data_IF_896731184244
#
_entry.id   IF_896731184244
#
_cell.length_a   1.000
_cell.length_b   1.000
_cell.length_c   1.000
_cell.angle_alpha   90.00
_cell.angle_beta   90.00
_cell.angle_gamma   90.00
#
_symmetry.space_group_name_H-M   'P 1'
#
loop_
_entity.id
_entity.type
_entity.pdbx_description
1 polymer ?
#
# COMPACT_ATOMS: atom_id res chain seq x y z
N UNK A 1 -5.96 -76.21 54.53
CA UNK A 1 -5.19 -75.25 52.93
C UNK A 1 -6.45 -74.66 52.46
N UNK A 2 -6.70 -73.86 52.86
CA UNK A 2 -7.42 -72.36 52.11
C UNK A 2 -6.79 -70.99 52.33
N UNK A 3 -6.36 -70.58 51.25
CA UNK A 3 -5.26 -69.37 51.05
C UNK A 3 -6.14 -68.37 50.78
N UNK A 4 -5.98 -67.09 51.19
CA UNK A 4 -6.81 -66.05 51.58
C UNK A 4 -6.41 -65.39 50.27
N UNK A 5 -6.78 -64.50 49.47
CA UNK A 5 -6.80 -63.40 48.57
C UNK A 5 -6.37 -62.35 48.76
N UNK A 6 -5.60 -61.52 48.21
CA UNK A 6 -5.18 -60.13 48.35
C UNK A 6 -5.70 -59.02 47.46
N UNK A 7 -6.33 -58.04 48.40
CA UNK A 7 -6.90 -56.78 47.75
C UNK A 7 -6.01 -56.37 47.10
N UNK A 8 -5.53 -55.77 45.98
CA UNK A 8 -5.02 -54.44 45.23
C UNK A 8 -6.12 -53.32 45.52
N UNK A 9 -5.20 -52.26 46.11
CA UNK A 9 -5.53 -50.69 46.14
C UNK A 9 -5.57 -50.02 45.29
N UNK A 10 -6.42 -49.12 44.50
CA UNK A 10 -6.24 -48.37 43.55
C UNK A 10 -5.15 -47.02 44.03
N UNK A 11 -4.48 -46.81 42.84
CA UNK A 11 -3.98 -45.56 42.91
C UNK A 11 -5.33 -43.94 43.17
N UNK A 12 -4.46 -43.04 44.36
CA UNK A 12 -5.18 -41.95 44.27
C UNK A 12 -4.29 -40.90 43.76
N UNK A 13 -5.71 -40.52 42.47
CA UNK A 13 -5.43 -39.14 41.71
C UNK A 13 -5.26 -37.81 42.99
N UNK A 14 -4.01 -36.97 43.76
CA UNK A 14 -3.57 -35.75 44.11
C UNK A 14 -4.55 -35.00 43.31
N UNK A 15 -5.72 -34.37 43.99
CA UNK A 15 -5.89 -33.01 43.37
C UNK A 15 -4.45 -32.39 43.59
N UNK A 16 -4.27 -30.76 42.71
CA UNK A 16 -3.82 -29.82 43.09
C UNK A 16 -4.51 -29.34 44.36
N UNK A 17 -3.49 -28.47 45.80
CA UNK A 17 -3.87 -27.88 46.28
C UNK A 17 -4.61 -27.08 45.93
N UNK A 18 -6.06 -26.37 46.54
CA UNK A 18 -6.83 -25.67 46.24
C UNK A 18 -6.30 -24.01 46.24
N UNK A 19 -5.13 -24.20 47.63
CA UNK A 19 -3.97 -22.86 47.38
C UNK A 19 -3.12 -22.63 45.98
N UNK A 20 -3.02 -23.55 45.22
CA UNK A 20 -2.38 -23.33 43.75
C UNK A 20 -3.28 -22.56 42.92
N UNK A 21 -4.08 -23.25 42.89
CA UNK A 21 -5.46 -22.92 41.84
C UNK A 21 -5.81 -21.80 41.87
N UNK A 22 -6.16 -20.96 43.25
CA UNK A 22 -6.36 -19.54 43.70
C UNK A 22 -5.34 -18.80 43.29
N UNK A 23 -3.92 -18.75 43.53
CA UNK A 23 -2.78 -17.85 43.15
C UNK A 23 -2.51 -17.81 41.94
N UNK A 24 -2.81 -19.34 41.13
CA UNK A 24 -2.94 -18.80 39.56
C UNK A 24 -3.55 -17.71 38.61
N UNK A 25 -5.09 -17.77 39.62
CA UNK A 25 -6.50 -17.32 39.07
C UNK A 25 -6.31 -15.99 39.51
N UNK A 26 -5.53 -15.36 40.63
CA UNK A 26 -5.07 -14.02 41.50
C UNK A 26 -3.82 -13.60 40.09
N UNK A 27 -2.82 -14.39 39.72
CA UNK A 27 -2.16 -14.05 38.84
C UNK A 27 -2.33 -13.45 37.58
N UNK A 28 -3.48 -14.07 37.33
CA UNK A 28 -4.32 -13.95 35.78
C UNK A 28 -5.33 -12.71 36.03
N UNK A 29 -5.87 -12.64 37.55
CA UNK A 29 -6.51 -11.53 37.71
C UNK A 29 -5.81 -9.85 37.76
N UNK A 30 -4.34 -10.14 38.07
CA UNK A 30 -3.48 -9.30 38.29
C UNK A 30 -3.21 -8.31 36.75
N UNK A 31 -2.87 -9.73 35.90
CA UNK A 31 -1.96 -9.66 34.65
C UNK A 31 -3.14 -8.98 33.60
N UNK A 32 -4.53 -8.94 33.59
CA UNK A 32 -5.65 -8.54 32.89
C UNK A 32 -6.36 -7.59 33.53
N UNK A 33 -5.29 -6.37 34.55
CA UNK A 33 -6.10 -5.61 35.11
C UNK A 33 -5.89 -4.60 34.01
N UNK A 34 -6.71 -3.83 32.98
CA UNK A 34 -6.77 -2.98 32.05
C UNK A 34 -5.84 -1.93 32.62
N UNK A 35 -4.35 -1.07 32.11
CA UNK A 35 -3.79 0.08 32.18
C UNK A 35 -4.72 1.16 31.91
N UNK A 36 -5.28 2.09 32.71
CA UNK A 36 -5.72 3.36 32.67
C UNK A 36 -4.68 4.35 31.32
N UNK A 37 -5.44 4.82 30.08
CA UNK A 37 -5.27 5.15 29.01
C UNK A 37 -4.16 6.28 29.76
N UNK A 38 -3.16 6.52 29.33
CA UNK A 38 -1.89 7.46 29.52
C UNK A 38 -2.81 8.87 29.01
N UNK A 39 -2.45 9.91 30.34
CA UNK A 39 -3.28 10.84 29.71
C UNK A 39 -2.38 12.03 28.79
N UNK A 40 -3.51 12.53 28.05
CA UNK A 40 -3.10 12.74 26.63
C UNK A 40 -2.27 14.13 27.44
N UNK A 41 -1.22 14.15 26.04
CA UNK A 41 0.55 15.14 26.11
C UNK A 41 -0.99 16.20 25.61
N UNK A 42 0.14 17.47 26.08
CA UNK A 42 -0.33 18.76 25.80
C UNK A 42 0.17 18.67 23.97
N UNK A 43 -1.26 19.08 23.12
CA UNK A 43 -1.01 19.49 22.11
C UNK A 43 0.25 20.45 21.63
N UNK A 44 1.27 19.95 20.86
CA UNK A 44 2.60 20.14 20.10
C UNK A 44 2.03 22.21 19.48
N UNK A 45 2.68 22.88 20.05
CA UNK A 45 2.49 24.17 19.46
C UNK A 45 2.92 24.09 17.99
N UNK A 46 2.74 24.96 17.28
CA UNK A 46 2.88 25.24 15.33
C UNK A 46 4.21 25.39 15.03
N UNK A 47 4.52 24.01 14.58
CA UNK A 47 6.47 24.31 13.84
C UNK A 47 5.84 25.41 12.66
N UNK A 48 6.69 26.31 12.72
CA UNK A 48 6.60 27.10 11.64
C UNK A 48 7.03 26.27 10.18
N UNK A 49 6.70 26.49 9.16
CA UNK A 49 6.72 26.65 7.82
C UNK A 49 8.02 25.77 7.41
N UNK A 50 8.54 24.94 6.71
CA UNK A 50 9.31 25.01 6.06
C UNK A 50 9.82 25.67 4.82
N UNK A 51 10.93 26.35 5.18
CA UNK A 51 10.79 27.29 3.72
C UNK A 51 11.74 26.60 2.84
N UNK A 52 10.96 26.42 1.49
CA UNK A 52 11.92 26.29 0.59
C UNK A 52 12.71 26.99 0.02
N UNK A 53 13.73 26.73 0.41
CA UNK A 53 15.17 27.44 -0.97
C UNK A 53 15.21 26.17 -1.84
N UNK A 54 14.69 27.63 -3.52
CA UNK A 54 14.84 26.80 -4.62
C UNK A 54 16.03 27.38 -5.32
N UNK A 55 17.29 26.33 -5.24
CA UNK A 55 18.23 26.17 -5.90
C UNK A 55 18.19 26.87 -7.25
N UNK A 56 18.58 27.76 -7.76
CA UNK A 56 18.28 28.49 -9.06
C UNK A 56 20.11 27.63 -9.75
N UNK A 57 20.11 27.20 -10.80
CA UNK A 57 20.80 26.69 -11.29
C UNK A 57 21.98 27.96 -12.03
N UNK A 58 23.25 28.02 -11.69
CA UNK A 58 23.98 29.06 -12.43
C UNK A 58 23.69 28.84 -14.15
N UNK A 59 23.16 29.84 -14.71
CA UNK A 59 23.54 30.17 -16.44
C UNK A 59 24.90 29.30 -16.94
N UNK A 60 25.11 28.17 -17.89
CA UNK A 60 25.97 28.25 -18.23
C UNK A 60 26.94 29.39 -18.55
N UNK A 61 28.36 29.09 -18.10
CA UNK A 61 29.04 30.52 -18.61
C UNK A 61 29.70 30.41 -20.44
N UNK A 62 29.00 30.96 -20.81
CA UNK A 62 29.42 31.40 -22.22
C UNK A 62 30.92 31.94 -22.26
N UNK A 63 31.99 31.31 -23.24
CA UNK A 63 33.42 31.55 -23.08
C UNK A 63 33.37 32.87 -23.55
N UNK A 64 34.30 33.40 -22.67
CA UNK A 64 34.62 34.58 -22.91
C UNK A 64 35.07 35.01 -24.38
N UNK A 65 34.36 36.38 -24.69
CA UNK A 65 35.25 36.48 -26.32
C UNK A 65 35.17 38.44 -25.60
N UNK A 66 36.02 38.59 -25.87
CA UNK A 66 36.96 39.91 -25.47
C UNK A 66 36.55 40.98 -26.56
N UNK A 67 35.69 41.97 -26.04
CA UNK A 67 35.91 43.65 -26.97
C UNK A 67 35.48 44.69 -25.83
N UNK A 68 36.13 45.44 -25.88
CA UNK A 68 36.34 46.37 -25.92
C UNK A 68 35.39 47.58 -25.47
N UNK A 69 35.06 48.23 -23.63
CA UNK A 69 34.48 49.28 -22.99
C UNK A 69 34.33 50.56 -24.88
N UNK A 70 33.62 51.50 -24.16
CA UNK A 70 33.26 53.40 -24.32
C UNK A 70 33.22 53.29 -23.26
N UNK A 71 33.74 54.92 -22.32
CA UNK A 71 32.76 55.34 -21.54
C UNK A 71 31.86 56.38 -21.59
N UNK A 72 31.75 57.08 -20.35
CA UNK A 72 30.33 57.59 -20.04
C UNK A 72 30.35 59.24 -20.10
N UNK A 73 28.83 59.30 -20.04
CA UNK A 73 28.37 60.54 -19.18
C UNK A 73 27.04 61.04 -19.55
N UNK A 74 25.90 62.41 -19.00
CA UNK A 74 25.51 62.22 -17.99
C UNK A 74 23.88 62.46 -17.44
N UNK A 75 23.42 62.04 -16.46
CA UNK A 75 21.81 62.87 -16.27
C UNK A 75 21.10 63.67 -16.31
N UNK A 76 19.69 63.47 -16.57
CA UNK A 76 19.16 64.16 -15.27
C UNK A 76 16.78 63.36 -16.12
N UNK A 77 16.78 63.64 -14.69
CA UNK A 77 15.35 62.84 -14.91
C UNK A 77 14.16 63.72 -14.56
N UNK A 78 12.79 63.41 -14.74
CA UNK A 78 11.61 64.37 -14.15
C UNK A 78 10.46 63.47 -13.42
N UNK A 79 10.36 64.26 -12.67
CA UNK A 79 9.26 63.64 -11.38
C UNK A 79 8.17 64.30 -12.01
N UNK A 80 6.56 63.53 -11.79
CA UNK A 80 6.08 63.39 -10.29
C UNK A 80 4.88 64.53 -10.31
N UNK A 81 3.65 63.95 -9.97
CA UNK A 81 2.13 64.86 -9.14
C UNK A 81 1.14 64.88 -10.31
N UNK A 82 -0.15 64.69 -10.00
CA UNK A 82 -0.81 64.06 -8.73
C UNK A 82 -2.45 63.72 -9.05
N UNK A 83 -2.75 62.85 -7.81
CA UNK A 83 -4.44 62.89 -7.88
C UNK A 83 -5.04 64.05 -6.68
N UNK A 84 -6.10 64.00 -6.46
CA UNK A 84 -7.36 62.90 -6.69
C UNK A 84 -8.91 64.04 -6.16
N UNK A 85 -9.90 63.87 -6.34
CA UNK A 85 -11.15 63.90 -5.47
C UNK A 85 -12.40 62.63 -5.55
N UNK A 86 -12.67 61.81 -4.51
CA UNK A 86 -13.75 61.91 -3.70
C UNK A 86 -15.16 62.43 -4.18
N UNK A 87 -16.55 61.60 -3.76
CA UNK A 87 -16.94 60.72 -3.06
C UNK A 87 -18.39 60.18 -3.46
N UNK A 88 -19.09 59.55 -2.12
CA UNK A 88 -19.74 58.38 -2.50
C UNK A 88 -21.40 58.33 -2.52
N UNK A 89 -22.39 57.22 -2.74
CA UNK A 89 -23.27 56.98 -2.43
C UNK A 89 -24.45 56.03 -2.14
N UNK A 90 -24.62 55.32 -1.14
CA UNK A 90 -25.45 54.21 -0.88
C UNK A 90 -26.33 53.02 -1.45
N UNK A 91 -25.72 52.00 -0.83
CA UNK A 91 -26.59 50.72 -0.61
C UNK A 91 -28.57 50.32 -0.43
N UNK A 92 -28.54 48.92 -0.56
CA UNK A 92 -29.16 48.51 -0.53
C UNK A 92 -29.54 47.27 -0.19
N UNK A 93 -30.34 46.28 0.75
CA UNK A 93 -30.16 45.05 0.79
C UNK A 93 -31.52 44.88 1.06
N UNK A 94 -32.39 43.46 0.36
CA UNK A 94 -33.69 42.72 0.94
C UNK A 94 -33.45 41.30 0.56
N UNK A 95 -33.91 40.27 1.35
CA UNK A 95 -34.05 39.11 1.08
C UNK A 95 -35.37 38.86 1.55
N UNK A 96 -36.05 37.93 0.44
CA UNK A 96 -37.20 37.78 0.68
C UNK A 96 -37.54 36.55 -0.16
N UNK A 97 -37.64 35.38 -0.13
CA UNK A 97 -38.36 33.93 -0.34
C UNK A 97 -39.74 33.66 1.00
N UNK A 98 -40.40 32.77 0.26
CA UNK A 98 -41.00 31.83 -0.17
C UNK A 98 -42.18 31.38 -0.37
N UNK A 99 -42.92 30.81 -1.79
CA UNK A 99 -44.09 30.41 -1.67
C UNK A 99 -44.66 29.19 -2.59
N UNK A 100 -44.70 27.93 -2.49
CA UNK A 100 -45.31 27.27 -3.56
C UNK A 100 -47.04 27.10 -3.41
N UNK A 101 -47.68 27.05 -4.82
CA UNK A 101 -48.62 25.99 -4.24
C UNK A 101 -49.17 25.59 -5.62
N UNK A 102 -49.57 24.15 -5.89
CA UNK A 102 -50.05 23.71 -6.60
C UNK A 102 -50.94 23.20 -7.56
N UNK A 103 -51.16 22.70 -9.16
CA UNK A 103 -52.07 21.33 -9.27
C UNK A 103 -53.58 22.25 -10.20
N UNK A 104 -53.46 22.10 -11.42
CA UNK A 104 -54.67 21.10 -11.97
C UNK A 104 -54.81 20.46 -13.20
N UNK A 105 -55.76 19.72 -13.98
CA UNK A 105 -55.77 19.40 -14.97
C UNK A 105 -56.56 19.53 -16.14
N UNK A 106 -56.28 19.16 -17.83
CA UNK A 106 -56.95 18.81 -18.26
C UNK A 106 -57.83 19.72 -19.13
N UNK A 107 -58.87 19.51 -20.33
CA UNK A 107 -58.38 19.47 -21.91
C UNK A 107 -59.34 19.88 -22.78
N UNK A 108 -58.95 19.73 -24.34
CA UNK A 108 -58.78 20.40 -25.18
C UNK A 108 -59.03 20.98 -26.14
N UNK A 109 -58.63 21.65 -27.43
CA UNK A 109 -59.21 22.39 -28.41
C UNK A 109 -58.29 22.15 -29.83
N UNK A 110 -58.65 22.47 -31.09
CA UNK A 110 -58.31 21.51 -32.16
C UNK A 110 -57.42 22.44 -33.12
N UNK A 111 -56.52 21.48 -33.71
CA UNK A 111 -55.48 21.62 -34.87
C UNK A 111 -56.19 22.77 -35.99
N UNK A 112 -54.68 23.28 -36.91
CA UNK A 112 -54.54 23.81 -37.50
C UNK A 112 -53.04 24.55 -37.72
N UNK A 113 -52.18 24.81 -38.90
CA UNK A 113 -51.73 23.97 -40.21
C UNK A 113 -50.60 24.43 -40.36
N UNK A 114 -49.91 23.38 -41.17
CA UNK A 114 -48.46 23.72 -41.82
C UNK A 114 -47.58 25.46 -42.22
N UNK A 115 -46.59 25.62 -42.36
CA UNK A 115 -45.55 25.20 -41.92
C UNK A 115 -44.37 26.31 -41.95
N UNK A 116 -43.22 26.36 -41.84
CA UNK A 116 -42.34 25.01 -42.55
C UNK A 116 -41.13 24.52 -40.98
N UNK A 117 -40.10 23.71 -41.38
CA UNK A 117 -39.05 23.46 -40.19
C UNK A 117 -37.78 24.45 -40.56
N UNK A 118 -37.66 24.90 -39.03
CA UNK A 118 -36.08 25.24 -38.92
C UNK A 118 -35.02 24.51 -38.15
N UNK A 119 -34.89 23.51 -39.29
CA UNK A 119 -33.40 22.53 -38.96
C UNK A 119 -32.51 23.13 -38.08
N UNK A 120 -32.55 23.20 -37.04
CA UNK A 120 -31.24 23.44 -35.74
C UNK A 120 -30.35 22.46 -36.25
N UNK A 121 -28.96 22.82 -36.62
CA UNK A 121 -27.35 21.32 -37.03
C UNK A 121 -27.23 21.32 -35.48
N UNK A 122 -27.20 20.46 -35.68
CA UNK A 122 -26.32 19.60 -34.78
C UNK A 122 -25.09 20.44 -34.10
N UNK A 123 -24.70 20.59 -33.05
CA UNK A 123 -23.35 21.10 -32.97
C UNK A 123 -22.36 19.50 -33.06
N UNK A 124 -21.50 20.26 -34.13
CA UNK A 124 -20.21 19.22 -34.35
C UNK A 124 -19.28 19.17 -33.24
N UNK A 125 -19.37 18.20 -32.65
CA UNK A 125 -18.76 17.30 -31.74
C UNK A 125 -17.26 17.44 -32.28
N UNK A 126 -16.31 18.39 -31.50
CA UNK A 126 -15.08 17.96 -32.23
C UNK A 126 -14.64 16.97 -31.84
N UNK A 127 -13.78 15.75 -32.42
CA UNK A 127 -13.08 15.08 -32.20
C UNK A 127 -12.47 14.93 -30.95
N UNK A 128 -12.69 13.83 -29.99
CA UNK A 128 -12.24 13.87 -28.77
C UNK A 128 -10.34 13.38 -29.15
N UNK A 129 -9.76 13.61 -28.34
CA UNK A 129 -8.16 13.44 -29.39
C UNK A 129 -8.11 11.81 -29.16
N UNK A 130 -7.67 11.16 -29.71
CA UNK A 130 -7.39 9.33 -29.83
C UNK A 130 -6.53 9.26 -28.56
N UNK A 131 -7.22 8.12 -27.68
CA UNK A 131 -7.16 7.71 -26.48
C UNK A 131 -4.90 7.28 -26.62
N UNK A 132 -4.54 8.35 -25.70
CA UNK A 132 -3.04 8.43 -25.67
C UNK A 132 -3.01 6.62 -24.99
N UNK A 133 -2.86 6.16 -26.10
CA UNK A 133 -1.90 4.98 -25.39
C UNK A 133 -0.75 4.71 -25.14
N UNK A 134 -1.19 4.95 -23.68
CA UNK A 134 0.48 5.03 -22.17
C UNK A 134 0.81 3.66 -22.93
N UNK A 135 1.87 3.17 -22.95
CA UNK A 135 2.64 2.31 -23.50
C UNK A 135 2.51 1.48 -22.16
N UNK A 136 2.18 -0.13 -22.21
CA UNK A 136 1.96 -0.96 -21.44
C UNK A 136 3.22 -0.86 -20.64
N UNK A 137 3.26 -1.12 -19.38
CA UNK A 137 4.91 -1.34 -18.62
C UNK A 137 4.90 -2.97 -19.05
N UNK A 138 6.18 -3.53 -19.44
CA UNK A 138 6.46 -4.71 -19.69
C UNK A 138 6.44 -5.62 -18.15
N UNK A 139 6.33 -6.31 -17.86
CA UNK A 139 6.35 -7.66 -17.29
C UNK A 139 6.51 -9.23 -17.44
N UNK A 140 7.91 -9.70 -16.78
CA UNK A 140 8.37 -11.28 -16.75
C UNK A 140 8.39 -11.72 -15.54
N UNK A 141 7.08 -12.54 -14.99
CA UNK A 141 6.94 -13.16 -13.68
C UNK A 141 7.82 -14.54 -13.89
N UNK A 142 8.44 -14.93 -12.65
CA UNK A 142 9.70 -16.12 -12.15
C UNK A 142 8.64 -17.34 -12.62
N UNK A 143 9.04 -18.33 -12.70
CA UNK A 143 8.21 -19.78 -12.59
C UNK A 143 8.29 -20.11 -11.67
N UNK A 144 7.30 -21.10 -11.30
CA UNK A 144 6.45 -21.49 -10.36
C UNK A 144 7.71 -22.11 -9.34
N UNK A 145 7.65 -22.12 -8.06
CA UNK A 145 8.64 -22.38 -7.40
C UNK A 145 7.91 -22.61 -6.08
N UNK A 146 8.86 -23.32 -5.04
CA UNK A 146 8.51 -23.39 -3.48
C UNK A 146 9.83 -22.93 -2.70
N UNK A 147 9.72 -21.61 -2.13
CA UNK A 147 10.78 -21.21 -1.11
C UNK A 147 10.86 -20.85 0.17
N UNK A 148 11.79 -21.70 1.33
CA UNK A 148 11.86 -21.67 2.57
C UNK A 148 12.57 -20.76 3.10
N UNK A 149 12.18 -20.29 4.06
CA UNK A 149 12.85 -18.87 4.88
C UNK A 149 12.94 -19.59 5.96
N UNK A 150 14.12 -18.75 7.06
CA UNK A 150 14.02 -18.42 8.34
C UNK A 150 13.31 -16.87 8.28
N UNK A 151 12.85 -17.22 9.37
CA UNK A 151 12.18 -15.96 10.25
C UNK A 151 12.99 -15.46 11.13
N UNK A 152 13.12 -14.12 11.62
CA UNK A 152 13.51 -13.64 12.77
C UNK A 152 13.40 -12.73 13.51
N UNK A 153 13.37 -12.28 14.56
CA UNK A 153 12.96 -10.25 14.59
C UNK A 153 12.41 -10.75 16.38
N UNK A 154 11.68 -9.50 16.80
CA UNK A 154 10.95 -9.22 17.79
C UNK A 154 9.40 -9.04 17.62
N UNK A 155 8.99 -9.58 18.77
CA UNK A 155 7.21 -9.19 18.60
C UNK A 155 6.84 -8.57 20.16
N UNK A 156 6.49 -7.80 20.68
CA UNK A 156 6.15 -7.21 21.82
C UNK A 156 7.31 -7.05 23.01
N UNK A 157 8.68 -6.98 22.06
CA UNK A 157 10.12 -7.17 23.28
C UNK A 157 10.47 -8.11 23.21
N UNK A 158 9.94 -9.29 22.61
CA UNK A 158 10.34 -11.08 22.83
C UNK A 158 10.79 -11.42 21.57
N UNK A 159 12.26 -11.90 21.55
CA UNK A 159 13.13 -12.18 20.35
C UNK A 159 11.89 -13.69 19.56
N UNK A 160 11.94 -14.29 18.76
CA UNK A 160 10.97 -15.04 18.10
C UNK A 160 12.11 -15.64 16.77
N UNK A 161 12.18 -16.74 16.67
CA UNK A 161 12.43 -17.84 15.34
C UNK A 161 11.46 -18.52 15.01
N UNK A 162 11.39 -18.17 13.74
CA UNK A 162 9.98 -19.53 12.77
C UNK A 162 10.67 -19.79 11.47
N UNK A 163 10.48 -20.72 11.22
CA UNK A 163 10.20 -21.50 9.94
C UNK A 163 9.12 -20.94 8.99
N UNK A 164 9.41 -20.61 7.89
CA UNK A 164 8.02 -20.27 6.88
C UNK A 164 8.17 -20.65 5.16
N UNK A 165 6.94 -20.44 4.97
CA UNK A 165 7.39 -21.55 3.23
C UNK A 165 6.21 -19.96 2.20
N UNK A 166 6.79 -20.01 1.30
CA UNK A 166 6.68 -19.14 -0.16
C UNK A 166 6.28 -20.31 -1.75
N UNK A 167 5.28 -20.73 -1.62
CA UNK A 167 4.42 -21.50 -2.77
C UNK A 167 3.84 -20.58 -3.86
N UNK A 168 4.84 -20.35 -4.67
CA UNK A 168 4.45 -19.67 -5.93
C UNK A 168 3.95 -20.54 -7.32
N UNK A 169 2.74 -20.23 -7.44
CA UNK A 169 2.18 -21.09 -9.00
C UNK A 169 1.49 -20.29 -10.38
N UNK A 170 2.54 -20.39 -11.47
CA UNK A 170 1.22 -20.00 -12.51
C UNK A 170 1.53 -21.01 -13.68
N UNK A 171 0.45 -20.72 -14.15
CA UNK A 171 0.43 -21.18 -15.56
C UNK A 171 -0.07 -19.48 -16.24
N UNK A 172 0.24 -19.77 -18.28
CA UNK A 172 -0.32 -18.76 -18.69
C UNK A 172 -1.50 -18.00 -18.64
N UNK A 173 -2.37 -18.22 -17.85
CA UNK A 173 -3.93 -17.40 -17.44
C UNK A 173 -3.93 -17.79 -15.99
N UNK A 174 -3.06 -18.18 -15.18
CA UNK A 174 -3.35 -18.28 -13.52
C UNK A 174 -2.28 -18.29 -12.74
N UNK A 175 -2.54 -17.70 -11.39
CA UNK A 175 -1.40 -17.52 -10.30
C UNK A 175 -2.02 -18.17 -9.04
N UNK A 176 -0.74 -18.69 -8.07
CA UNK A 176 -1.53 -18.84 -6.92
C UNK A 176 -0.32 -18.65 -6.02
N UNK A 177 -0.34 -18.10 -4.94
CA UNK A 177 0.74 -17.48 -4.08
C UNK A 177 0.33 -18.22 -2.49
N UNK A 178 1.25 -18.52 -1.90
CA UNK A 178 0.83 -18.93 -0.37
C UNK A 178 2.11 -18.63 0.05
N UNK A 179 1.65 -17.93 1.27
CA UNK A 179 2.72 -18.00 2.71
C UNK A 179 2.52 -18.32 3.86
N UNK A 180 3.36 -19.14 4.01
CA UNK A 180 2.95 -19.97 5.71
C UNK A 180 3.96 -19.51 6.41
N UNK A 181 3.49 -19.33 7.78
CA UNK A 181 4.49 -19.45 9.02
C UNK A 181 3.84 -20.53 10.24
N UNK A 182 4.31 -21.84 10.01
CA UNK A 182 3.66 -22.65 10.95
C UNK A 182 4.56 -21.84 12.56
N UNK A 183 3.50 -22.07 13.53
CA UNK A 183 4.37 -21.48 15.16
C UNK A 183 3.87 -22.37 15.79
N UNK A 184 4.85 -22.95 16.92
CA UNK A 184 4.38 -24.07 17.51
C UNK A 184 3.48 -23.65 18.63
N UNK A 185 2.44 -24.57 19.12
CA UNK A 185 1.40 -24.09 20.05
C UNK A 185 0.94 -22.76 20.15
N UNK A 186 0.84 -22.06 18.76
CA UNK A 186 -0.18 -20.81 18.70
C UNK A 186 -0.91 -20.80 17.11
N UNK A 187 -0.66 -22.08 16.27
CA UNK A 187 -1.23 -22.22 15.19
C UNK A 187 -0.28 -21.96 13.91
N UNK A 188 -0.97 -21.70 12.92
CA UNK A 188 -0.10 -21.20 11.42
C UNK A 188 -0.91 -20.12 10.84
N UNK A 189 0.11 -18.69 11.02
CA UNK A 189 -0.28 -18.07 10.27
C UNK A 189 -0.12 -17.70 8.52
N UNK A 190 -1.09 -17.72 7.80
CA UNK A 190 -1.06 -17.76 6.10
C UNK A 190 -1.32 -16.11 5.51
N UNK A 191 -0.84 -16.14 3.97
CA UNK A 191 -1.70 -15.29 3.32
C UNK A 191 -1.76 -15.99 1.78
N UNK A 192 -2.60 -15.53 1.50
CA UNK A 192 -3.05 -16.66 -0.04
C UNK A 192 -3.59 -16.07 -0.65
N UNK A 193 -3.09 -15.87 -1.84
CA UNK A 193 -3.24 -14.58 -2.91
C UNK A 193 -3.65 -15.80 -4.27
N UNK A 194 -4.66 -15.37 -4.99
CA UNK A 194 -5.24 -16.29 -6.09
C UNK A 194 -5.79 -15.38 -7.40
N UNK A 195 -5.59 -15.19 -8.46
CA UNK A 195 -6.10 -14.26 -9.58
C UNK A 195 -5.53 -15.08 -11.09
N UNK A 196 -5.51 -14.16 -11.96
CA UNK A 196 -5.10 -14.13 -13.04
C UNK A 196 -4.06 -13.30 -13.66
N UNK A 197 -3.46 -14.33 -14.47
CA UNK A 197 -1.93 -13.86 -15.15
C UNK A 197 -2.38 -13.00 -16.27
N UNK A 198 -2.12 -11.46 -16.39
CA UNK A 198 -2.39 -10.50 -17.44
C UNK A 198 -1.63 -9.95 -17.95
N UNK A 199 -1.09 -9.50 -19.36
CA UNK A 199 -0.30 -8.97 -20.02
C UNK A 199 0.54 -7.70 -19.01
N UNK A 200 -0.40 -7.22 -18.40
CA UNK A 200 0.01 -6.49 -16.91
C UNK A 200 0.80 -6.95 -16.15
N UNK A 201 0.94 -8.06 -15.96
CA UNK A 201 1.07 -9.34 -14.85
C UNK A 201 0.26 -9.71 -14.13
N UNK A 202 0.35 -9.68 -12.95
CA UNK A 202 -0.79 -10.37 -11.88
C UNK A 202 -1.52 -9.30 -11.60
N UNK A 203 -3.30 -9.95 -11.48
CA UNK A 203 -4.43 -9.46 -11.35
C UNK A 203 -5.06 -10.12 -10.90
N UNK A 204 -4.87 -9.84 -9.01
CA UNK A 204 -5.29 -10.55 -8.23
C UNK A 204 -7.12 -10.62 -8.11
N UNK A 205 -7.75 -11.55 -7.65
CA UNK A 205 -9.20 -11.74 -7.56
C UNK A 205 -9.55 -12.09 -6.18
N UNK A 206 -8.58 -12.55 -5.31
CA UNK A 206 -8.66 -13.28 -3.87
C UNK A 206 -7.26 -13.29 -2.92
N UNK A 207 -7.27 -11.90 -2.03
CA UNK A 207 -6.20 -12.11 -0.79
C UNK A 207 -6.97 -12.63 0.35
N UNK A 208 -6.68 -13.47 0.77
CA UNK A 208 -6.31 -13.73 2.59
C UNK A 208 -5.64 -14.08 3.46
N UNK A 209 -5.88 -13.69 4.58
CA UNK A 209 -4.72 -13.74 5.59
C UNK A 209 -5.20 -14.26 6.94
N UNK A 210 -4.98 -15.71 6.99
CA UNK A 210 -5.23 -16.58 8.24
C UNK A 210 -4.48 -16.50 9.24
N UNK A 211 -4.81 -16.41 10.34
CA UNK A 211 -4.13 -16.72 11.65
C UNK A 211 -5.04 -17.07 13.09
N UNK A 212 -5.60 -16.77 14.26
CA UNK A 212 -6.80 -17.02 14.53
C UNK A 212 -8.45 -17.08 13.98
N UNK A 213 -8.42 -16.22 12.86
CA UNK A 213 -9.45 -16.05 11.94
C UNK A 213 -9.18 -16.45 10.83
N UNK A 214 -9.76 -16.26 9.34
CA UNK A 214 -9.87 -15.52 8.05
C UNK A 214 -9.96 -14.04 7.85
N UNK A 215 -9.65 -13.33 7.18
CA UNK A 215 -9.91 -12.22 6.41
C UNK A 215 -9.83 -12.25 5.12
N UNK A 216 -10.17 -11.55 4.31
CA UNK A 216 -10.15 -11.68 3.21
C UNK A 216 -10.22 -9.95 2.06
N UNK A 217 -9.92 -10.24 1.58
CA UNK A 217 -10.17 -8.60 0.34
C UNK A 217 -10.59 -9.49 -1.34
N UNK A 218 -11.48 -8.99 -1.63
CA UNK A 218 -12.37 -9.51 -3.22
C UNK A 218 -11.38 -8.38 -4.26
N UNK A 219 -11.22 -8.61 -5.17
CA UNK A 219 -10.90 -7.75 -6.34
C UNK A 219 -12.04 -8.41 -7.33
N UNK A 220 -13.24 -7.15 -7.03
CA UNK A 220 -14.63 -7.28 -8.25
C UNK A 220 -13.80 -6.26 -9.62
N UNK A 221 -13.10 -6.97 -10.38
CA UNK A 221 -12.88 -5.95 -11.41
C UNK A 221 -13.88 -4.66 -11.99
N UNK A 222 -14.95 -5.92 -12.55
CA UNK A 222 -16.26 -5.15 -13.28
C UNK A 222 -17.27 -4.42 -12.33
N UNK A 223 -16.83 -4.85 -10.80
CA UNK A 223 -17.26 -3.64 -10.51
C UNK A 223 -16.62 -2.60 -9.83
N UNK A 224 -15.18 -2.55 -10.19
CA UNK A 224 -14.29 -1.73 -10.45
C UNK A 224 -13.58 -1.10 -8.78
N UNK A 225 -13.93 -2.42 -8.29
CA UNK A 225 -14.04 -2.10 -6.69
C UNK A 225 -13.11 -3.16 -5.94
N UNK A 226 -12.52 -3.17 -4.18
CA UNK A 226 -11.90 -4.00 -3.74
C UNK A 226 -13.17 -3.96 -2.41
N UNK A 227 -13.76 -4.79 -2.23
CA UNK A 227 -14.57 -5.63 -0.36
C UNK A 227 -13.59 -6.46 -0.02
N UNK A 228 -13.99 -6.03 1.45
CA UNK A 228 -12.86 -6.30 2.48
C UNK A 228 -14.17 -7.47 3.28
N UNK A 229 -13.64 -8.32 3.79
CA UNK A 229 -14.72 -9.83 4.53
C UNK A 229 -14.83 -8.78 6.15
N UNK A 230 -13.98 -8.28 6.64
CA UNK A 230 -13.94 -7.34 7.15
C UNK A 230 -14.82 -6.40 7.71
N UNK A 231 -16.14 -6.32 6.86
CA UNK A 231 -17.02 -5.10 7.22
C UNK A 231 -16.24 -3.76 7.29
N UNK A 232 -15.64 -3.52 6.44
CA UNK A 232 -14.80 -1.80 6.31
C UNK A 232 -15.08 -1.51 4.87
N UNK A 233 -15.12 -0.48 4.78
CA UNK A 233 -15.87 0.35 3.35
C UNK A 233 -14.98 -0.16 1.75
N UNK A 234 -15.88 -0.48 0.89
CA UNK A 234 -14.69 -0.36 -0.13
C UNK A 234 -13.65 0.28 -0.39
N UNK A 235 -12.79 -0.13 -1.11
CA UNK A 235 -11.91 0.92 -1.86
C UNK A 235 -11.89 0.62 -3.26
N UNK A 236 -12.15 2.21 -4.59
CA UNK A 236 -12.13 1.79 -5.27
C UNK A 236 -10.54 0.89 -5.66
N UNK A 237 -10.73 0.21 -6.95
CA UNK A 237 -9.59 -0.43 -7.58
C UNK A 237 -8.80 -0.01 -8.64
N UNK A 238 -7.67 0.10 -8.75
CA UNK A 238 -6.65 0.80 -9.67
C UNK A 238 -6.53 -0.36 -11.06
N UNK A 239 -5.62 0.55 -11.97
CA UNK A 239 -5.11 -0.39 -12.46
C UNK A 239 -4.04 -0.98 -11.79
N UNK A 240 -3.81 -2.03 -12.27
CA UNK A 240 -2.57 -2.85 -11.70
C UNK A 240 -2.59 -3.03 -10.02
N UNK A 241 -3.77 -2.79 -9.28
CA UNK A 241 -3.74 -2.90 -8.27
C UNK A 241 -3.31 -4.83 -7.50
N UNK A 242 -2.43 -4.40 -6.39
CA UNK A 242 -2.26 -6.04 -5.90
C UNK A 242 -2.35 -6.22 -4.26
N UNK A 243 -2.29 -7.30 -3.89
CA UNK A 243 -2.76 -7.38 -2.69
C UNK A 243 -1.19 -7.84 -1.74
N UNK A 244 -0.94 -7.33 -0.59
CA UNK A 244 0.27 -7.63 0.05
C UNK A 244 1.61 -8.61 -0.37
N UNK A 245 0.78 -9.77 -0.85
CA UNK A 245 1.71 -11.35 -1.76
C UNK A 245 2.12 -11.04 -2.66
N UNK A 246 1.02 -10.72 -3.56
CA UNK A 246 1.36 -10.24 -4.95
C UNK A 246 1.88 -9.12 -5.69
N UNK A 247 2.14 -8.42 -4.64
CA UNK A 247 2.63 -6.94 -4.78
C UNK A 247 4.27 -7.22 -5.02
N UNK A 248 4.51 -8.35 -4.17
CA UNK A 248 5.78 -8.55 -4.27
C UNK A 248 6.69 -9.41 -5.24
N UNK A 249 5.83 -10.28 -5.63
CA UNK A 249 5.97 -10.67 -7.13
C UNK A 249 5.49 -10.35 -7.83
N UNK A 250 4.78 -8.99 -8.08
CA UNK A 250 4.64 -8.09 -9.57
C UNK A 250 5.95 -7.01 -9.39
N UNK A 251 6.72 -6.87 -8.55
CA UNK A 251 7.68 -6.05 -8.41
C UNK A 251 8.90 -7.05 -9.20
N UNK A 252 9.05 -8.39 -8.69
CA UNK A 252 9.86 -8.80 -9.14
C UNK A 252 9.64 -8.75 -10.63
N UNK A 253 8.67 -9.33 -11.39
CA UNK A 253 8.02 -9.60 -12.27
C UNK A 253 8.18 -7.99 -13.34
N UNK A 254 7.99 -6.91 -13.04
CA UNK A 254 8.36 -5.40 -13.25
C UNK A 254 10.48 -5.45 -13.86
N UNK A 255 10.50 -5.57 -12.72
CA UNK A 255 11.91 -5.32 -12.88
C UNK A 255 13.00 -6.44 -13.54
N UNK A 256 12.54 -7.87 -13.76
CA UNK A 256 12.78 -8.67 -14.42
C UNK A 256 12.33 -8.53 -15.95
N UNK A 257 11.31 -7.97 -16.11
CA UNK A 257 10.87 -7.70 -18.04
C UNK A 257 12.28 -6.81 -18.32
N UNK A 258 12.58 -5.26 -17.73
CA UNK A 258 13.62 -3.79 -17.81
C UNK A 258 13.70 -3.86 -16.89
N UNK A 259 15.41 -4.26 -16.15
CA UNK A 259 15.61 -3.93 -15.95
C UNK A 259 17.02 -2.91 -15.73
N UNK A 260 16.82 -1.89 -16.96
CA UNK A 260 17.38 -0.81 -17.17
C UNK A 260 16.77 0.19 -17.25
N UNK A 261 15.55 -0.06 -16.91
CA UNK A 261 14.50 0.75 -16.34
C UNK A 261 13.94 1.00 -15.06
N UNK A 262 14.53 0.34 -14.15
CA UNK A 262 14.56 0.77 -12.61
C UNK A 262 16.29 0.37 -12.11
N UNK A 263 16.75 1.81 -12.31
CA UNK A 263 18.42 2.21 -11.71
C UNK A 263 17.99 2.09 -10.54
N UNK A 264 19.11 1.96 -9.41
CA UNK A 264 18.53 2.86 -8.38
C UNK A 264 18.56 4.27 -8.18
N UNK A 265 17.54 4.40 -6.81
CA UNK A 265 16.96 6.11 -7.02
C UNK A 265 15.67 5.65 -7.31
N UNK A 266 15.43 5.01 -8.64
CA UNK A 266 14.03 4.76 -8.67
C UNK A 266 12.95 4.31 -8.20
N UNK A 267 11.59 5.21 -8.86
CA UNK A 267 10.33 4.55 -7.70
C UNK A 267 9.92 4.19 -8.51
N UNK A 268 8.58 3.11 -7.38
CA UNK A 268 7.74 2.23 -8.55
C UNK A 268 6.20 2.59 -7.09
N UNK A 269 5.16 2.23 -7.92
CA UNK A 269 4.19 2.90 -6.82
C UNK A 269 2.47 2.09 -7.56
N UNK A 270 2.10 1.36 -6.52
CA UNK A 270 1.44 0.54 -6.70
C UNK A 270 0.63 0.03 -5.84
N UNK A 271 -0.85 0.10 -6.13
CA UNK A 271 -1.92 0.22 -4.94
C UNK A 271 -1.72 -0.97 -4.41
N UNK A 272 -1.68 -1.32 -2.85
CA UNK A 272 -1.81 -2.55 -2.46
C UNK A 272 -2.48 -2.55 -1.35
N UNK A 273 -3.36 -3.44 -1.39
CA UNK A 273 -4.71 -4.25 -0.53
C UNK A 273 -3.55 -4.97 0.69
N UNK A 274 -4.47 -4.80 1.98
CA UNK A 274 -4.38 -6.09 2.54
C UNK A 274 -5.91 -5.91 2.63
N UNK A 275 -6.19 -6.62 4.39
CA UNK A 275 -7.45 -7.19 4.30
C UNK A 275 -8.55 -6.37 5.27
N UNK A 276 -8.27 -4.72 5.01
CA UNK A 276 -9.32 -3.66 5.81
C UNK A 276 -8.67 -2.25 5.03
N UNK A 277 -7.62 -2.39 4.34
CA UNK A 277 -7.60 -0.94 3.68
C UNK A 277 -6.79 -1.23 2.16
N UNK A 278 -6.81 -0.43 1.13
CA UNK A 278 -6.02 -0.58 -0.13
C UNK A 278 -5.04 0.96 -0.35
N UNK A 279 -4.46 0.70 -0.40
CA UNK A 279 -3.65 2.16 -0.13
C UNK A 279 -2.31 2.04 -1.70
N UNK A 280 -2.01 3.57 -1.91
CA UNK A 280 -0.75 3.13 -2.59
C UNK A 280 0.64 3.10 -2.13
N UNK A 281 1.37 1.98 -2.44
CA UNK A 281 2.27 1.85 -1.74
C UNK A 281 3.62 2.40 -2.78
N UNK A 282 4.44 3.22 -2.27
CA UNK A 282 5.79 3.50 -3.06
C UNK A 282 6.61 2.92 -2.64
N UNK A 283 7.81 2.48 -3.45
CA UNK A 283 9.57 1.03 -3.25
C UNK A 283 10.18 2.44 -3.89
N UNK A 284 11.34 2.69 -3.25
CA UNK A 284 12.47 3.26 -3.48
C UNK A 284 13.42 1.96 -4.45
N UNK A 285 13.89 1.60 -4.88
CA UNK A 285 14.97 0.98 -5.61
C UNK A 285 16.10 1.56 -4.75
N UNK A 286 17.10 0.72 -4.43
CA UNK A 286 18.17 0.90 -3.70
C UNK A 286 19.16 0.22 -4.58
N UNK A 287 20.57 0.69 -4.24
CA UNK A 287 21.86 -0.32 -4.51
C UNK A 287 21.56 -1.76 -4.54
N UNK A 288 22.73 -2.07 -5.32
CA UNK A 288 22.30 -3.70 -5.37
C UNK A 288 23.19 -4.38 -3.97
N UNK A 289 22.53 -5.36 -3.66
CA UNK A 289 23.01 -6.15 -2.43
C UNK A 289 23.21 -7.43 -3.06
N UNK A 290 24.50 -8.11 -2.41
CA UNK A 290 24.44 -9.50 -2.42
C UNK A 290 24.38 -10.41 -0.90
N UNK A 291 23.45 -10.85 -1.31
CA UNK A 291 22.93 -11.95 -0.43
C UNK A 291 23.74 -12.84 0.19
N UNK A 292 23.83 -13.89 0.75
CA UNK A 292 24.88 -14.95 1.77
C UNK A 292 23.97 -16.16 2.10
N UNK A 293 23.09 -16.70 0.76
CA UNK A 293 22.33 -18.03 1.16
C UNK A 293 22.86 -19.11 0.73
N UNK A 294 22.71 -20.34 1.75
CA UNK A 294 23.37 -21.43 1.82
C UNK A 294 25.15 -21.58 1.42
N UNK A 295 25.73 -20.47 1.91
CA UNK A 295 27.20 -20.13 1.41
C UNK A 295 27.50 -19.68 -0.13
N UNK A 296 26.61 -19.74 -0.90
CA UNK A 296 25.99 -18.95 -1.97
C UNK A 296 25.83 -17.72 -2.12
N UNK A 297 26.40 -16.68 -3.04
CA UNK A 297 26.54 -15.38 -3.43
C UNK A 297 25.01 -15.30 -4.27
N UNK A 298 24.07 -14.38 -3.50
CA UNK A 298 22.88 -14.82 -4.51
C UNK A 298 23.05 -12.78 -4.46
N UNK A 299 23.31 -12.06 -5.72
CA UNK A 299 23.02 -10.92 -6.16
C UNK A 299 21.32 -10.43 -5.93
N UNK A 300 21.12 -9.65 -5.56
CA UNK A 300 19.82 -9.17 -5.26
C UNK A 300 19.59 -7.32 -5.42
N UNK A 301 18.37 -7.09 -6.21
CA UNK A 301 17.93 -5.56 -6.07
C UNK A 301 17.12 -5.80 -4.52
N UNK A 302 17.51 -3.96 -4.08
CA UNK A 302 16.91 -4.08 -3.09
C UNK A 302 15.68 -3.09 -3.09
N UNK A 303 14.73 -3.18 -2.49
CA UNK A 303 13.72 -2.04 -2.59
C UNK A 303 13.54 -2.07 -1.33
N UNK A 304 12.73 -0.30 -0.95
CA UNK A 304 12.66 0.15 0.28
C UNK A 304 10.83 0.90 0.01
N UNK A 305 9.90 -0.05 1.10
CA UNK A 305 8.71 1.02 1.10
C UNK A 305 9.45 1.66 2.64
N UNK A 306 9.63 2.97 2.49
CA UNK A 306 9.41 3.67 3.57
C UNK A 306 8.36 4.48 4.19
N UNK A 307 8.30 4.19 5.86
CA UNK A 307 6.91 5.20 6.77
C UNK A 307 7.18 6.18 5.95
N UNK A 308 5.41 6.70 5.85
CA UNK A 308 4.92 7.88 5.09
C UNK A 308 4.40 8.80 6.16
N UNK A 309 3.78 8.03 6.91
CA UNK A 309 3.22 8.32 8.22
C UNK A 309 3.26 7.67 10.37
N UNK A 310 3.24 8.18 10.65
CA UNK A 310 3.74 7.52 12.21
C UNK A 310 3.36 5.84 12.14
N UNK A 311 2.04 5.71 11.72
CA UNK A 311 1.78 4.40 12.08
C UNK A 311 2.00 3.28 10.41
N UNK A 312 2.45 4.01 9.61
CA UNK A 312 3.26 3.04 8.35
C UNK A 312 4.12 2.01 8.46
N UNK A 313 4.25 0.97 8.30
CA UNK A 313 4.96 0.09 7.91
C UNK A 313 6.66 -0.18 7.04
N UNK A 314 7.15 -0.16 7.38
CA UNK A 314 8.98 -0.01 6.83
C UNK A 314 8.94 -1.80 5.78
N UNK A 315 9.45 -1.55 5.05
CA UNK A 315 9.37 -3.14 4.22
C UNK A 315 10.81 -2.66 3.75
N UNK A 316 11.31 -3.80 3.75
CA UNK A 316 12.80 -4.11 3.07
C UNK A 316 12.99 -4.86 2.51
N UNK A 317 13.05 -5.27 0.88
CA UNK A 317 12.61 -6.35 -0.18
C UNK A 317 13.59 -6.31 -0.82
N UNK A 318 14.52 -8.18 -0.71
CA UNK A 318 15.29 -8.29 -1.88
C UNK A 318 15.06 -9.18 -2.71
N UNK A 319 15.03 -9.03 -3.71
CA UNK A 319 14.51 -9.87 -5.28
C UNK A 319 16.08 -10.43 -5.51
N UNK A 320 16.52 -11.60 -5.63
CA UNK A 320 16.92 -12.19 -6.32
C UNK A 320 17.31 -12.66 -7.88
N UNK A 321 18.11 -12.22 -8.56
CA UNK A 321 18.44 -12.26 -9.51
C UNK A 321 18.58 -13.69 -10.20
N UNK A 322 19.34 -14.54 -10.15
CA UNK A 322 19.57 -16.05 -10.38
C UNK A 322 18.05 -16.60 -10.15
N UNK A 323 16.88 -16.12 -9.26
CA UNK A 323 16.24 -17.09 -9.05
C UNK A 323 14.92 -15.92 -9.81
N UNK A 324 14.89 -15.61 -11.15
CA UNK A 324 14.21 -14.81 -11.66
C UNK A 324 13.65 -13.48 -10.97
N UNK A 325 14.30 -12.70 -10.07
CA UNK A 325 13.85 -11.88 -9.30
C UNK A 325 12.11 -11.87 -8.01
N UNK A 326 12.37 -13.74 -8.01
CA UNK A 326 12.16 -13.96 -6.53
C UNK A 326 12.43 -13.07 -4.92
N UNK A 327 11.56 -13.10 -4.47
CA UNK A 327 11.94 -12.45 -3.36
C UNK A 327 12.68 -13.61 -2.10
N UNK A 328 14.36 -12.99 -2.36
CA UNK A 328 15.52 -13.92 -1.22
C UNK A 328 15.25 -13.49 0.08
N UNK A 329 14.66 -12.03 0.38
CA UNK A 329 14.57 -11.64 1.99
C UNK A 329 13.78 -10.65 1.74
N UNK A 330 12.77 -10.67 3.06
CA UNK A 330 11.40 -9.47 2.92
C UNK A 330 11.66 -9.19 4.51
N UNK A 331 11.87 -7.87 5.01
CA UNK A 331 12.07 -6.98 6.90
C UNK A 331 11.69 -6.41 6.13
N UNK A 332 10.08 -6.73 7.44
CA UNK A 332 9.00 -5.70 7.79
C UNK A 332 9.21 -4.82 9.10
N UNK A 333 9.09 -4.33 9.41
CA UNK A 333 9.10 -3.01 10.98
C UNK A 333 8.03 -2.07 11.03
N UNK A 334 7.22 -2.74 11.69
CA UNK A 334 6.04 -1.95 12.40
C UNK A 334 5.96 -0.60 12.92
N UNK A 335 5.28 0.17 12.81
CA UNK A 335 5.55 1.38 13.98
C UNK A 335 6.00 1.38 15.18
N UNK A 336 5.30 -0.02 15.96
CA UNK A 336 5.61 -0.21 17.22
C UNK A 336 6.97 -0.63 17.37
N UNK A 337 7.96 -0.94 16.45
CA UNK A 337 9.25 -1.64 16.85
C UNK A 337 9.21 -3.01 16.61
N UNK A 338 8.03 -3.91 16.41
CA UNK A 338 7.80 -5.26 15.72
C UNK A 338 8.62 -5.49 14.71
N UNK A 339 9.57 -6.18 14.37
CA UNK A 339 10.24 -6.42 13.22
C UNK A 339 10.10 -8.13 13.04
N UNK A 340 9.85 -8.36 11.69
CA UNK A 340 10.28 -9.92 11.14
C UNK A 340 11.12 -9.87 10.01
N UNK A 341 12.14 -10.25 9.85
CA UNK A 341 12.82 -10.47 8.72
C UNK A 341 12.94 -11.71 8.59
N UNK A 342 12.18 -11.99 7.71
CA UNK A 342 12.58 -12.94 6.70
C UNK A 342 13.54 -13.68 5.65
N UNK A 343 14.17 -14.48 5.45
CA UNK A 343 15.15 -14.26 4.82
C UNK A 343 15.19 -16.04 4.75
N UNK A 344 15.63 -16.16 2.65
CA UNK A 344 15.59 -17.34 2.51
C UNK A 344 16.67 -18.69 2.92
N UNK A 345 16.68 -19.81 3.03
CA UNK A 345 17.22 -20.37 3.91
C UNK A 345 17.87 -20.83 3.47
N UNK A 346 17.59 -21.54 1.86
CA UNK A 346 18.07 -22.19 0.57
C UNK A 346 17.84 -22.04 -0.56
N UNK A 347 18.31 -22.20 -1.63
CA UNK A 347 18.62 -21.76 -3.08
C UNK A 347 17.33 -23.32 -3.07
N UNK A 348 16.35 -22.73 -3.94
CA UNK A 348 15.37 -23.94 -4.72
C UNK A 348 16.21 -24.76 -5.86
N UNK A 349 15.91 -26.35 -5.73
CA UNK A 349 16.78 -26.85 -6.53
C UNK A 349 16.06 -26.34 -7.95
N UNK A 350 16.94 -26.45 -8.67
CA UNK A 350 16.88 -26.25 -10.23
C UNK A 350 15.88 -27.80 -10.77
N UNK A 351 14.80 -27.33 -11.16
CA UNK A 351 14.03 -29.01 -12.09
C UNK A 351 14.83 -29.18 -13.68
#
# INVERSE_FOLDING_TARGET
MTGTPLSACPPERRRPPLALVAAVVLAHAVLLRPTPPPAAAPAPSARPDPLWLRAIAPPPATAARAATLPPPAPATPSAQRAAPATTPRAQAVATRSPAAASATRRPPAPRQAAAPHTTTAPPETAPAPPPTTTPAVPVRLADSATLHYRVSGHARGLPFEAEAQLRWQRDSTRYEAEWTVPLPLIGTRAQHSVGAVTAAGLAPERYAERARGERAAHFDADGGRIRFSANRPDAALESGAQDRLSGVLQLGGLIAADPGRYPPGSQLSLQTAGVREADPWRWQVLDDEVLHIDGQQVPCVRLLRAPRHDWDTRIELWLARPLGYLPARLRVTQAGGDVADQQLSRLPRSR
#
